data_IF_419328676748
#
_entry.id   IF_419328676748
#
_cell.length_a   1.000
_cell.length_b   1.000
_cell.length_c   1.000
_cell.angle_alpha   90.00
_cell.angle_beta   90.00
_cell.angle_gamma   90.00
#
_symmetry.space_group_name_H-M   'P 1'
#
loop_
_entity.id
_entity.type
_entity.pdbx_description
1 polymer ?
#
# COMPACT_ATOMS: atom_id res chain seq x y z
N UNK A 1 -16.61 -3.80 -2.96
CA UNK A 1 -15.25 -3.88 -2.55
C UNK A 1 -15.35 -2.79 -1.43
N UNK A 2 -14.07 -3.32 -0.38
CA UNK A 2 -14.30 -2.80 0.62
C UNK A 2 -12.61 -2.75 1.00
N UNK A 3 -11.82 -1.93 1.91
CA UNK A 3 -10.77 -2.20 1.95
C UNK A 3 -10.75 -2.63 3.79
N UNK A 4 -9.60 -3.21 4.00
CA UNK A 4 -9.48 -2.91 5.74
C UNK A 4 -7.71 -2.69 6.13
N UNK A 5 -7.58 -2.47 7.18
CA UNK A 5 -5.90 -1.41 7.27
C UNK A 5 -5.35 -2.70 8.22
N UNK A 6 -4.60 -3.15 8.30
CA UNK A 6 -4.16 -3.71 9.09
C UNK A 6 -2.90 -3.15 10.22
N UNK A 7 -2.73 -1.96 9.51
CA UNK A 7 -2.16 -1.05 10.82
C UNK A 7 -2.81 0.52 10.99
N UNK A 8 -2.32 1.19 11.70
CA UNK A 8 -2.84 2.14 11.77
C UNK A 8 -1.95 3.36 11.02
N UNK A 9 -2.79 4.68 10.43
CA UNK A 9 -2.09 5.50 9.33
C UNK A 9 -1.92 6.40 10.50
N UNK A 10 -1.20 7.32 10.16
CA UNK A 10 -0.67 8.60 11.06
C UNK A 10 -2.07 10.03 10.93
N UNK A 11 -2.68 10.13 11.74
CA UNK A 11 -4.00 11.22 11.65
C UNK A 11 -3.85 12.30 10.80
N UNK A 12 -2.43 13.19 11.13
CA UNK A 12 -2.22 14.36 10.74
C UNK A 12 -1.89 13.72 8.72
N UNK A 13 -1.35 12.65 8.45
CA UNK A 13 -1.28 12.47 7.10
C UNK A 13 -2.40 10.88 6.50
N UNK A 14 -4.13 11.26 6.89
CA UNK A 14 -4.76 10.54 7.01
C UNK A 14 -5.37 10.69 5.42
N UNK A 15 -5.31 11.08 5.02
CA UNK A 15 -5.13 10.80 3.04
C UNK A 15 -6.93 10.73 2.63
N UNK A 16 -7.84 11.14 3.24
CA UNK A 16 -9.05 11.02 3.38
C UNK A 16 -9.88 9.80 3.64
N UNK A 17 -8.95 8.88 5.20
CA UNK A 17 -9.63 8.44 6.03
C UNK A 17 -9.11 7.19 5.78
N UNK A 18 -10.10 5.97 6.29
CA UNK A 18 -10.04 4.16 6.25
C UNK A 18 -10.20 4.21 4.35
N UNK A 19 -10.49 4.91 3.74
CA UNK A 19 -11.52 4.12 2.19
C UNK A 19 -9.99 5.77 1.41
N UNK A 20 -9.06 5.84 1.63
CA UNK A 20 -8.21 6.98 1.18
C UNK A 20 -7.68 5.91 -0.25
N UNK A 21 -6.80 4.34 0.00
CA UNK A 21 -6.29 3.95 -0.90
C UNK A 21 -7.10 3.19 -1.90
N UNK A 22 -8.76 3.72 -1.87
CA UNK A 22 -9.37 3.21 -2.88
C UNK A 22 -10.60 3.93 -3.38
N UNK A 23 -9.83 5.11 -3.34
CA UNK A 23 -10.79 6.46 -3.36
C UNK A 23 -10.61 7.46 -4.78
N UNK A 24 -9.50 6.96 -5.66
CA UNK A 24 -9.48 7.21 -6.47
C UNK A 24 -8.62 8.58 -6.70
N UNK A 25 -8.37 9.36 -5.72
CA UNK A 25 -7.27 10.38 -5.35
C UNK A 25 -5.96 10.22 -5.75
N UNK A 26 -5.22 11.02 -6.29
CA UNK A 26 -4.03 11.05 -6.93
C UNK A 26 -3.21 12.08 -6.03
N UNK A 27 -1.82 11.23 -5.16
CA UNK A 27 -0.72 11.86 -4.69
C UNK A 27 0.19 13.27 -5.54
N UNK A 28 0.82 14.22 -5.39
CA UNK A 28 1.35 15.37 -5.68
C UNK A 28 2.60 15.01 -5.50
N UNK A 29 3.80 15.96 -5.69
CA UNK A 29 4.92 15.79 -5.17
C UNK A 29 4.88 16.78 -3.64
N UNK A 30 4.06 17.31 -3.67
CA UNK A 30 4.00 18.16 -1.91
C UNK A 30 2.60 16.95 -1.26
N UNK A 31 3.06 16.40 -0.18
CA UNK A 31 2.26 15.48 0.63
C UNK A 31 1.82 16.46 1.42
N UNK A 32 1.54 17.69 1.63
CA UNK A 32 0.36 18.46 2.35
C UNK A 32 -0.46 18.74 1.25
N UNK A 33 -1.24 18.18 0.40
CA UNK A 33 -2.18 18.29 -0.56
C UNK A 33 -3.45 17.31 0.02
N UNK A 34 -3.02 16.74 0.52
CA UNK A 34 -4.21 15.91 1.84
C UNK A 34 -4.28 14.53 0.93
N UNK A 35 -4.15 14.30 -0.11
CA UNK A 35 -3.97 12.64 -0.80
C UNK A 35 -2.99 11.74 -0.62
N UNK A 36 -2.40 12.00 0.38
CA UNK A 36 -1.51 10.53 0.74
C UNK A 36 -2.00 10.01 2.01
N UNK A 37 -1.59 9.14 2.24
CA UNK A 37 -1.93 7.76 3.47
C UNK A 37 -0.61 7.82 3.72
N UNK A 38 -0.05 8.20 5.01
CA UNK A 38 1.04 8.46 5.91
C UNK A 38 1.00 6.85 7.05
N UNK A 39 2.32 6.52 7.09
CA UNK A 39 2.07 5.10 8.15
C UNK A 39 4.21 5.62 8.30
N UNK A 40 4.16 5.86 9.62
CA UNK A 40 5.60 5.71 10.25
C UNK A 40 6.04 4.94 10.99
N UNK A 41 7.02 4.44 10.65
CA UNK A 41 7.76 2.96 11.45
C UNK A 41 7.08 1.78 11.29
N UNK A 42 5.87 1.63 10.80
CA UNK A 42 5.15 0.55 10.51
C UNK A 42 4.82 0.09 9.29
N UNK A 43 4.63 -1.02 8.64
CA UNK A 43 4.37 -1.79 7.63
C UNK A 43 2.90 -0.59 6.58
N UNK A 44 2.72 -0.62 5.85
CA UNK A 44 1.56 -0.66 5.17
C UNK A 44 0.51 -1.94 5.31
N UNK A 45 -0.64 -2.14 5.72
CA UNK A 45 -1.04 -3.59 5.71
C UNK A 45 -1.98 -3.03 5.60
N UNK A 46 -2.71 -3.70 4.27
CA UNK A 46 -4.23 -3.42 3.59
C UNK A 46 -4.87 -4.62 3.04
N UNK A 47 -5.72 -4.70 2.94
CA UNK A 47 -6.48 -6.17 2.51
C UNK A 47 -7.86 -5.23 1.90
N UNK A 48 -7.87 -5.78 0.20
CA UNK A 48 -8.89 -5.44 -0.81
C UNK A 48 -9.99 -6.77 -0.49
N UNK A 49 -11.08 -7.01 -0.32
CA UNK A 49 -12.21 -7.68 -0.50
C UNK A 49 -13.16 -7.33 -1.67
N UNK A 50 -13.52 -8.31 -2.85
CA UNK A 50 -14.80 -7.77 -3.29
C UNK A 50 -15.88 -8.63 -2.97
N UNK A 51 -15.95 -9.42 -1.60
CA UNK A 51 -17.27 -9.64 -1.00
C UNK A 51 -18.55 -8.34 -1.05
N UNK A 52 -19.88 -8.43 -1.48
CA UNK A 52 -20.76 -7.24 -1.33
C UNK A 52 -21.37 -8.37 -0.23
N UNK A 53 -21.27 -8.82 0.81
CA UNK A 53 -22.91 -9.59 1.41
C UNK A 53 -22.65 -8.97 2.75
N UNK A 54 -22.05 -8.16 3.15
CA UNK A 54 -21.79 -7.01 4.41
C UNK A 54 -22.52 -5.66 3.87
N UNK A 55 -22.65 -5.69 2.85
CA UNK A 55 -23.50 -4.10 2.13
C UNK A 55 -24.87 -4.69 1.38
N UNK A 56 -25.34 -6.00 1.78
CA UNK A 56 -26.88 -6.09 1.39
C UNK A 56 -26.66 -6.32 0.08
N UNK A 57 -25.37 -6.38 -0.49
CA UNK A 57 -25.53 -6.25 -2.11
C UNK A 57 -25.09 -7.76 -2.76
N UNK A 58 -26.14 -8.84 -2.53
CA UNK A 58 -25.72 -9.89 -2.96
C UNK A 58 -25.68 -10.09 -4.18
N UNK A 59 -26.09 -9.04 -4.77
CA UNK A 59 -26.23 -9.43 -6.79
C UNK A 59 -24.62 -8.68 -7.04
N UNK A 60 -23.52 -8.45 -5.88
CA UNK A 60 -22.48 -8.17 -6.82
C UNK A 60 -21.28 -9.48 -6.79
N UNK A 61 -20.45 -9.69 -7.90
CA UNK A 61 -19.56 -10.59 -7.72
C UNK A 61 -18.62 -10.75 -6.88
N UNK A 62 -18.59 -11.83 -5.71
CA UNK A 62 -18.07 -12.40 -4.66
C UNK A 62 -16.31 -12.48 -5.32
N UNK A 63 -15.64 -12.58 -6.23
CA UNK A 63 -14.64 -12.65 -6.85
C UNK A 63 -14.33 -12.01 -8.39
N UNK A 64 -13.10 -11.21 -8.68
CA UNK A 64 -12.52 -10.49 -9.50
C UNK A 64 -11.41 -11.05 -9.99
N UNK A 65 -11.05 -11.72 -11.66
CA UNK A 65 -9.75 -11.38 -12.00
C UNK A 65 -9.25 -9.97 -12.37
N UNK A 66 -7.91 -9.86 -11.73
CA UNK A 66 -7.26 -8.91 -12.16
C UNK A 66 -6.19 -9.25 -12.92
N UNK A 67 -5.93 -7.99 -14.11
CA UNK A 67 -4.60 -8.54 -14.72
C UNK A 67 -3.12 -7.54 -14.24
N UNK A 68 -3.28 -6.50 -13.24
CA UNK A 68 -2.78 -5.99 -12.39
C UNK A 68 -3.06 -5.24 -11.34
N UNK A 69 -2.47 -4.98 -10.17
CA UNK A 69 -2.92 -3.72 -9.49
C UNK A 69 -1.41 -2.71 -9.66
N UNK A 70 -1.72 -1.73 -9.14
CA UNK A 70 -0.94 -0.40 -9.45
C UNK A 70 -1.13 0.43 -8.29
N UNK A 71 0.34 0.91 -7.70
CA UNK A 71 0.40 1.53 -6.54
C UNK A 71 1.31 3.00 -6.64
N UNK A 72 1.34 3.96 -6.06
CA UNK A 72 2.35 5.07 -5.87
C UNK A 72 2.41 5.38 -4.98
N UNK A 73 4.22 5.78 -4.48
CA UNK A 73 4.82 6.25 -3.61
C UNK A 73 5.51 7.47 -3.68
N UNK A 74 5.47 8.08 -2.43
CA UNK A 74 5.92 9.46 -2.60
C UNK A 74 7.45 9.71 -2.12
N UNK A 75 8.60 9.55 -2.95
CA UNK A 75 10.05 9.80 -1.84
C UNK A 75 9.93 11.02 -1.53
N UNK A 76 10.43 11.56 -0.60
CA UNK A 76 10.94 12.80 0.28
C UNK A 76 11.99 12.50 1.12
N UNK A 77 13.06 12.03 0.96
CA UNK A 77 13.74 11.62 2.33
C UNK A 77 14.35 12.69 3.00
N UNK A 78 14.59 13.96 2.59
CA UNK A 78 14.33 14.59 3.88
C UNK A 78 13.61 15.41 4.43
N UNK A 79 11.82 14.77 4.05
CA UNK A 79 10.89 14.86 4.85
C UNK A 79 10.56 13.48 5.60
N UNK A 80 11.91 12.40 5.57
CA UNK A 80 11.87 11.19 6.07
C UNK A 80 11.27 10.52 5.45
N UNK A 81 10.58 11.09 3.95
CA UNK A 81 9.41 9.46 3.09
C UNK A 81 10.33 8.51 2.57
N UNK A 82 10.52 7.33 2.78
CA UNK A 82 10.90 6.33 2.19
C UNK A 82 10.21 5.68 1.03
N UNK A 83 10.30 5.25 -0.12
CA UNK A 83 9.91 4.26 -0.30
C UNK A 83 10.05 2.86 0.59
N UNK A 84 9.26 1.70 0.24
CA UNK A 84 9.00 0.53 1.11
C UNK A 84 9.87 -0.30 0.69
N UNK A 85 10.96 -1.19 1.61
CA UNK A 85 12.37 -2.17 0.83
C UNK A 85 11.60 -2.98 0.50
N UNK A 86 10.24 -3.24 0.72
CA UNK A 86 9.78 -4.82 0.17
C UNK A 86 7.94 -4.57 -0.41
N UNK A 87 7.64 -4.83 -1.64
CA UNK A 87 6.21 -4.90 -1.80
C UNK A 87 5.75 -6.34 -1.67
N UNK A 88 4.85 -7.21 -0.56
CA UNK A 88 4.76 -8.03 -0.91
C UNK A 88 2.65 -8.33 -1.11
N UNK A 89 2.63 -8.92 -1.91
CA UNK A 89 0.82 -9.48 -2.49
C UNK A 89 0.67 -10.48 -1.99
N UNK A 90 -0.32 -10.73 -1.38
CA UNK A 90 -1.25 -12.61 -0.96
C UNK A 90 -2.68 -12.06 -1.59
N UNK A 91 -2.83 -14.05 -2.00
CA UNK A 91 -4.19 -13.59 -2.35
C UNK A 91 -5.44 -14.56 -1.98
N UNK A 92 -6.32 -14.47 -1.89
CA UNK A 92 -7.53 -15.53 -1.54
C UNK A 92 -7.81 -16.03 -2.56
N UNK A 93 -8.02 -17.27 -3.38
CA UNK A 93 -8.47 -17.61 -4.37
C UNK A 93 -10.19 -17.96 -3.87
N UNK A 94 -11.27 -18.27 -4.86
CA UNK A 94 -12.54 -18.44 -4.83
C UNK A 94 -12.65 -19.53 -3.53
N UNK A 95 -11.83 -20.18 -3.76
CA UNK A 95 -12.41 -21.85 -3.19
C UNK A 95 -11.49 -22.16 -2.04
N UNK A 96 -11.16 -20.91 -1.55
CA UNK A 96 -10.40 -21.19 -0.19
C UNK A 96 -10.89 -19.52 0.70
N UNK A 97 -12.30 -19.03 1.60
CA UNK A 97 -12.43 -18.11 1.96
C UNK A 97 -11.91 -18.24 3.30
N UNK A 98 -11.60 -16.95 3.90
CA UNK A 98 -11.32 -17.05 5.25
C UNK A 98 -9.70 -16.72 5.89
N UNK A 99 -9.33 -15.80 6.89
CA UNK A 99 -8.20 -15.70 7.28
C UNK A 99 -6.76 -16.77 7.13
N UNK A 100 -7.11 -17.46 6.97
CA UNK A 100 -6.10 -18.69 7.07
C UNK A 100 -5.61 -19.31 5.58
N UNK A 101 -6.17 -18.36 4.36
CA UNK A 101 -6.03 -18.77 3.17
C UNK A 101 -5.30 -17.73 2.29
N UNK A 102 -4.70 -16.70 3.07
CA UNK A 102 -3.72 -15.95 2.41
C UNK A 102 -2.41 -16.89 1.22
N UNK A 103 -2.61 -17.39 0.44
CA UNK A 103 -0.99 -17.33 -0.46
C UNK A 103 -0.36 -16.10 -1.25
N UNK A 104 0.43 -16.10 -1.03
CA UNK A 104 1.73 -15.35 -1.25
C UNK A 104 2.14 -15.41 -2.66
N UNK A 105 1.45 -14.47 -3.89
CA UNK A 105 1.50 -14.17 -5.14
C UNK A 105 2.65 -13.83 -5.35
N UNK A 106 3.30 -12.69 -4.74
CA UNK A 106 4.36 -11.98 -5.30
C UNK A 106 4.97 -10.90 -4.08
N UNK A 107 6.71 -10.95 -4.31
CA UNK A 107 7.23 -10.20 -3.78
C UNK A 107 8.01 -9.72 -4.00
N UNK A 108 8.00 -7.92 -4.15
CA UNK A 108 8.95 -7.25 -5.16
C UNK A 108 9.89 -6.91 -3.73
N UNK A 109 11.19 -6.58 -4.22
CA UNK A 109 12.06 -6.20 -3.41
C UNK A 109 12.43 -4.90 -4.31
N UNK A 110 12.52 -3.71 -3.29
CA UNK A 110 12.83 -2.31 -3.83
C UNK A 110 14.77 -2.41 -3.19
N UNK A 111 15.40 -2.22 -4.28
CA UNK A 111 16.66 -2.23 -3.78
C UNK A 111 17.16 -0.88 -3.09
N UNK A 112 18.07 -0.94 -2.08
CA UNK A 112 18.35 -0.40 -1.15
C UNK A 112 18.53 1.04 -1.49
N UNK A 113 18.01 1.83 0.15
CA UNK A 113 18.39 3.33 -0.23
C UNK A 113 19.75 4.05 0.01
N UNK A 114 19.76 4.16 -1.32
CA UNK A 114 20.61 5.38 -1.27
C UNK A 114 20.09 6.89 -1.33
N UNK A 115 21.31 7.56 -1.37
CA UNK A 115 20.91 8.56 -0.72
C UNK A 115 20.06 9.43 -2.04
N UNK A 116 19.33 9.91 -1.78
CA UNK A 116 18.45 10.82 -3.72
C UNK A 116 17.77 12.18 -2.43
N UNK A 117 18.43 12.98 -3.19
CA UNK A 117 17.74 14.50 -2.57
C UNK A 117 16.36 14.91 -3.65
N UNK A 118 16.06 14.60 -4.65
CA UNK A 118 15.36 15.06 -5.46
C UNK A 118 13.65 14.15 -5.16
N UNK A 119 12.44 15.16 -4.91
CA UNK A 119 11.22 14.54 -4.43
C UNK A 119 10.28 14.03 -5.38
N UNK A 120 10.33 12.48 -5.89
CA UNK A 120 9.76 11.81 -7.13
C UNK A 120 8.93 11.39 -6.25
N UNK A 121 7.98 10.33 -7.19
CA UNK A 121 6.73 9.58 -6.82
C UNK A 121 6.83 8.22 -7.85
N UNK A 122 7.05 7.30 -7.34
CA UNK A 122 7.70 6.11 -7.88
C UNK A 122 6.41 4.99 -7.87
N UNK A 123 5.85 5.04 -8.84
CA UNK A 123 4.66 4.02 -9.50
C UNK A 123 5.23 1.94 -9.40
N UNK A 124 4.67 1.38 -8.61
CA UNK A 124 4.72 0.14 -8.70
C UNK A 124 3.45 -0.80 -9.86
N UNK A 125 3.74 -1.61 -10.15
CA UNK A 125 2.79 -2.46 -10.71
C UNK A 125 3.23 -3.72 -10.70
N UNK A 126 1.87 -4.80 -10.11
CA UNK A 126 2.14 -5.95 -9.62
C UNK A 126 1.34 -6.64 -10.73
N UNK A 127 1.84 -7.63 -11.60
CA UNK A 127 0.68 -8.59 -12.69
C UNK A 127 0.01 -9.24 -11.34
N UNK A 128 -1.31 -9.28 -11.58
CA UNK A 128 -2.24 -10.44 -10.78
C UNK A 128 -1.98 -12.03 -11.34
N UNK A 129 -2.97 -12.79 -10.62
CA UNK A 129 -3.24 -14.67 -11.06
C UNK A 129 -4.20 -14.26 -11.84
N UNK A 130 -3.89 -15.09 -13.21
CA UNK A 130 -5.21 -15.14 -14.27
C UNK A 130 -6.48 -15.81 -13.97
N UNK A 131 -6.86 -16.25 -12.59
CA UNK A 131 -7.95 -16.89 -11.71
C UNK A 131 -8.53 -15.60 -10.87
N UNK A 132 -9.99 -16.29 -10.61
CA UNK A 132 -10.75 -15.28 -9.96
C UNK A 132 -10.23 -15.24 -8.34
N UNK A 133 -10.20 -14.22 -7.97
CA UNK A 133 -9.63 -13.88 -6.61
C UNK A 133 -10.91 -13.16 -5.68
N UNK A 134 -11.40 -13.28 -4.28
CA UNK A 134 -12.20 -13.05 -3.49
C UNK A 134 -11.44 -11.89 -2.52
N UNK A 135 -10.17 -12.20 -2.34
CA UNK A 135 -9.66 -10.96 -1.54
C UNK A 135 -8.04 -10.48 -2.18
N UNK A 136 -7.11 -9.63 -1.99
CA UNK A 136 -5.82 -9.35 -2.49
C UNK A 136 -5.39 -8.97 -0.36
N UNK A 137 -4.32 -8.97 -0.07
CA UNK A 137 -3.00 -8.14 0.99
C UNK A 137 -2.07 -7.68 -0.13
N UNK A 138 -1.82 -6.17 0.38
CA UNK A 138 -0.61 -5.32 0.02
C UNK A 138 0.04 -5.15 1.24
N UNK A 139 1.48 -6.01 1.68
CA UNK A 139 2.13 -5.40 2.69
C UNK A 139 3.45 -4.28 2.04
N UNK A 140 3.85 -3.33 2.55
CA UNK A 140 5.07 -2.34 1.87
C UNK A 140 5.66 -2.05 3.40
N UNK A 141 6.67 -3.06 3.02
CA UNK A 141 7.78 -3.25 4.47
C UNK A 141 8.42 -1.52 4.26
N UNK A 142 8.62 -1.35 5.65
CA UNK A 142 9.09 0.31 5.96
C UNK A 142 10.76 -0.25 5.69
N UNK A 143 11.56 1.02 5.86
CA UNK A 143 13.01 0.82 6.01
C UNK A 143 13.71 0.79 7.93
N UNK A 144 12.17 1.44 8.38
CA UNK A 144 12.22 1.45 9.95
C UNK A 144 13.19 2.36 10.25
N UNK A 145 13.83 2.30 10.60
CA UNK A 145 14.86 3.59 11.53
C UNK A 145 15.79 4.15 10.12
N UNK A 146 15.97 4.79 10.29
CA UNK A 146 16.51 6.11 9.20
C UNK A 146 18.04 5.60 9.15
N UNK A 147 18.91 5.45 7.64
CA UNK A 147 19.53 4.76 7.30
C UNK A 147 20.87 6.17 7.55
N UNK A 148 21.93 5.36 8.36
CA UNK A 148 22.93 5.92 9.02
C UNK A 148 23.51 7.46 8.16
N UNK A 149 23.33 7.68 6.83
CA UNK A 149 23.77 8.60 5.87
C UNK A 149 22.82 9.73 6.21
N UNK A 150 21.31 9.49 6.34
CA UNK A 150 20.50 10.25 6.79
C UNK A 150 20.56 11.40 7.68
N UNK A 151 20.37 12.43 7.68
CA UNK A 151 20.60 13.29 9.01
C UNK A 151 19.73 13.53 10.06
N UNK A 152 18.72 12.62 9.95
CA UNK A 152 17.70 12.72 11.35
C UNK A 152 18.14 11.01 11.55
N UNK A 153 18.85 10.19 11.19
CA UNK A 153 19.57 9.12 11.91
C UNK A 153 20.40 9.22 13.32
N UNK A 154 20.75 10.21 13.53
CA UNK A 154 21.23 10.71 15.24
C UNK A 154 20.20 11.04 15.56
N UNK A 155 19.44 11.35 15.17
CA UNK A 155 18.21 11.75 16.25
C UNK A 155 17.27 10.35 16.28
N UNK A 156 17.32 9.38 16.18
CA UNK A 156 16.74 7.56 16.12
C UNK A 156 15.46 8.15 15.35
N UNK A 157 15.71 8.85 14.61
CA UNK A 157 14.61 9.11 13.56
C UNK A 157 14.11 8.34 12.75
N UNK A 158 12.58 7.85 12.63
CA UNK A 158 11.84 6.65 11.65
C UNK A 158 11.17 7.30 10.22
N UNK A 159 11.54 6.53 9.53
CA UNK A 159 10.92 6.22 7.84
C UNK A 159 9.20 6.19 7.95
N UNK A 160 9.22 7.48 7.09
CA UNK A 160 7.36 6.95 6.76
C UNK A 160 7.59 6.14 5.10
N UNK A 161 5.94 5.89 5.32
CA UNK A 161 5.51 5.52 3.95
C UNK A 161 4.30 6.21 3.62
N UNK A 162 4.39 6.69 2.35
CA UNK A 162 3.54 7.70 2.18
C UNK A 162 2.78 6.80 0.61
N UNK A 163 1.58 6.59 0.77
CA UNK A 163 0.93 6.17 -0.54
C UNK A 163 -0.65 6.78 -0.88
N UNK A 164 -0.45 6.84 -2.17
CA UNK A 164 -2.18 7.69 -2.45
C UNK A 164 -3.49 6.70 -2.62
N UNK A 165 -2.80 5.59 -3.58
CA UNK A 165 -4.37 4.72 -4.24
C UNK A 165 -3.43 3.39 -4.97
N UNK A 166 -4.49 2.39 -4.38
CA UNK A 166 -4.36 1.07 -4.79
C UNK A 166 -5.30 0.74 -5.71
N UNK A 167 -4.46 1.18 -7.45
CA UNK A 167 -5.56 1.08 -8.21
C UNK A 167 -5.59 0.04 -9.04
N UNK A 168 -7.45 -0.84 -9.16
CA UNK A 168 -7.17 -1.95 -9.83
C UNK A 168 -7.38 -1.84 -11.47
N UNK A 169 -6.65 -3.18 -11.96
CA UNK A 169 -6.58 -2.90 -13.94
C UNK A 169 -7.60 -4.20 -14.47
N UNK A 170 -8.07 -4.40 -14.84
CA UNK A 170 -9.02 -5.83 -15.09
C UNK A 170 -8.70 -5.86 -16.74
#
# INVERSE_FOLDING_TARGET
MRISLGTEYANQYNGGGDRALIDGARGTRDFRTGAWQGYQNVDLDAVISFSGANLGLDTLPSTRTLKEIRMQFLQDQRSWIFLPTELQVMVQAEDAPGDASWTVWQTLQVPQVEAYDTVSIEAFSISMPDYPISAFRVVAKTVGDLPAWHIGASMDGKAWIFVDEIELVE
#
